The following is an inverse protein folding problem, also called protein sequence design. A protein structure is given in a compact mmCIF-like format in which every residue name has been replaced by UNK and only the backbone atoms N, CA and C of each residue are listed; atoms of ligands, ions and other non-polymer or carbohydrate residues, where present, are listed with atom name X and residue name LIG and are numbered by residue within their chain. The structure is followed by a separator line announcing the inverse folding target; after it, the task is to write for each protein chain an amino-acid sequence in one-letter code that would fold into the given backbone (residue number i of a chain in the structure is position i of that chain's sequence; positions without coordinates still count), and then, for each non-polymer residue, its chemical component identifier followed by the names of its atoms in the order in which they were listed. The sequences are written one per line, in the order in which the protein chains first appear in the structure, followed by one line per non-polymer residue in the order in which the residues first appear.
data_IF_520443401394
#
_entry.id   IF_520443401394
#
_cell.length_a   1.000
_cell.length_b   1.000
_cell.length_c   1.000
_cell.angle_alpha   90.00
_cell.angle_beta   90.00
_cell.angle_gamma   90.00
#
_symmetry.space_group_name_H-M   'P 1'
#
loop_
_entity.id
_entity.type
_entity.pdbx_description
1 polymer ?
#
# COMPACT_ATOMS: atom_id res chain seq x y z
N UNK A 1 28.99 -38.27 -3.97
CA UNK A 1 28.06 -37.76 -5.05
C UNK A 1 26.73 -37.41 -3.87
N UNK A 2 26.14 -38.33 -3.75
CA UNK A 2 24.67 -38.01 -3.01
C UNK A 2 24.82 -36.77 -1.86
N UNK A 3 25.99 -37.18 -0.76
CA UNK A 3 26.50 -36.01 -0.11
C UNK A 3 26.49 -34.95 -1.07
N UNK A 4 27.37 -34.45 -1.60
CA UNK A 4 27.30 -32.96 -2.36
C UNK A 4 26.16 -32.44 -2.90
N UNK A 5 24.64 -33.40 -3.24
CA UNK A 5 23.36 -33.30 -3.91
C UNK A 5 22.55 -32.62 -2.56
N UNK A 6 22.51 -33.12 -1.65
CA UNK A 6 22.06 -33.00 0.04
C UNK A 6 23.29 -31.51 0.29
N UNK A 7 23.80 -31.43 0.18
CA UNK A 7 24.41 -29.65 0.23
C UNK A 7 23.48 -28.65 -0.94
N UNK A 8 23.69 -29.03 -1.61
CA UNK A 8 23.28 -28.31 -2.57
C UNK A 8 21.98 -27.89 -2.96
N UNK A 9 21.09 -28.99 -2.49
CA UNK A 9 19.23 -29.01 -2.29
C UNK A 9 19.38 -27.97 -1.10
N UNK A 10 20.31 -28.31 0.11
CA UNK A 10 19.50 -27.58 0.88
C UNK A 10 20.48 -25.90 0.59
N UNK A 11 21.39 -25.81 0.07
CA UNK A 11 21.54 -24.13 -0.24
C UNK A 11 20.56 -23.52 -1.38
N UNK A 12 20.26 -24.35 -1.77
CA UNK A 12 18.94 -24.01 -3.38
C UNK A 12 17.47 -23.41 -2.16
N UNK A 13 17.35 -24.21 -1.04
CA UNK A 13 16.57 -23.88 -0.39
C UNK A 13 15.98 -22.66 0.51
N UNK A 14 17.52 -22.63 0.93
CA UNK A 14 17.85 -21.91 2.20
C UNK A 14 17.48 -20.19 0.63
N UNK A 15 18.36 -20.16 -0.05
CA UNK A 15 17.94 -19.02 -1.29
C UNK A 15 16.71 -18.66 -1.57
N UNK A 16 15.30 -19.26 -1.67
CA UNK A 16 14.18 -19.25 -1.63
C UNK A 16 13.64 -18.41 -0.42
N UNK A 17 13.93 -18.26 0.30
CA UNK A 17 12.96 -17.65 1.33
C UNK A 17 12.97 -16.25 2.12
N UNK A 18 13.01 -15.62 0.57
CA UNK A 18 13.49 -14.03 0.76
C UNK A 18 11.84 -13.79 1.19
N UNK A 19 10.44 -13.80 1.67
CA UNK A 19 9.52 -13.31 1.60
C UNK A 19 10.13 -11.97 2.33
N UNK A 20 9.64 -11.21 1.00
CA UNK A 20 9.88 -9.55 1.49
C UNK A 20 8.34 -9.20 1.86
N UNK A 21 8.21 -8.99 3.02
CA UNK A 21 7.01 -8.70 3.79
C UNK A 21 7.08 -6.65 3.57
N UNK A 22 6.54 -6.19 2.35
CA UNK A 22 6.85 -4.68 1.76
C UNK A 22 5.68 -4.54 2.98
N UNK A 23 6.20 -3.83 4.68
CA UNK A 23 5.07 -3.61 5.12
C UNK A 23 4.42 -1.89 4.40
N UNK A 24 3.54 -2.00 4.35
CA UNK A 24 2.37 -1.09 3.49
C UNK A 24 1.89 -0.15 4.80
N UNK A 25 2.35 1.40 4.68
CA UNK A 25 1.71 2.30 5.79
C UNK A 25 0.74 2.54 5.26
N UNK A 26 -0.35 3.31 6.00
CA UNK A 26 -2.01 3.13 5.88
C UNK A 26 -1.69 4.74 5.92
N UNK A 27 -2.02 5.45 4.97
CA UNK A 27 -2.28 7.08 4.53
C UNK A 27 -3.57 7.56 5.19
N UNK A 28 -3.44 9.15 5.59
CA UNK A 28 -4.59 9.73 5.64
C UNK A 28 -5.13 10.58 4.52
N UNK A 29 -5.80 10.47 3.59
CA UNK A 29 -6.53 11.01 2.58
C UNK A 29 -7.36 12.22 2.88
N UNK A 30 -6.61 13.77 2.94
CA UNK A 30 -7.39 14.49 3.58
C UNK A 30 -8.17 15.13 1.92
N UNK A 31 -9.03 15.16 2.14
CA UNK A 31 -10.36 15.75 1.24
C UNK A 31 -10.64 17.29 1.82
N UNK A 32 -10.04 18.31 1.03
CA UNK A 32 -9.52 19.72 1.49
C UNK A 32 -10.66 20.61 0.31
N UNK A 33 -11.66 19.71 -0.55
CA UNK A 33 -12.65 20.95 -1.59
C UNK A 33 -13.61 19.63 -1.63
N UNK A 34 -14.95 20.80 -2.32
CA UNK A 34 -15.83 19.87 -2.87
C UNK A 34 -15.63 20.07 -4.46
N UNK A 35 -14.52 20.25 -5.28
CA UNK A 35 -14.69 20.02 -6.56
C UNK A 35 -14.61 18.50 -6.67
N UNK A 36 -14.96 18.45 -8.19
CA UNK A 36 -15.26 17.07 -8.19
C UNK A 36 -14.02 16.09 -8.35
N UNK A 37 -12.98 16.99 -9.26
CA UNK A 37 -11.91 16.05 -9.45
C UNK A 37 -10.71 17.24 -9.29
N UNK A 38 -9.35 16.92 -9.24
CA UNK A 38 -8.02 17.59 -8.97
C UNK A 38 -7.83 17.34 -7.69
N UNK A 39 -6.56 17.88 -6.76
CA UNK A 39 -5.96 17.54 -5.37
C UNK A 39 -6.71 18.07 -4.77
N UNK A 40 -7.29 17.21 -3.28
CA UNK A 40 -8.07 17.34 -2.23
C UNK A 40 -9.49 17.12 -2.50
N UNK A 41 -9.93 16.37 -3.42
CA UNK A 41 -11.55 16.11 -3.94
C UNK A 41 -11.50 14.84 -3.35
N UNK A 42 -12.87 14.68 -3.00
CA UNK A 42 -12.84 12.76 -2.85
C UNK A 42 -12.63 11.97 -4.35
N UNK A 43 -12.69 12.51 -4.98
CA UNK A 43 -12.04 10.89 -6.51
C UNK A 43 -11.17 11.32 -5.97
N UNK A 44 -9.90 12.34 -6.10
CA UNK A 44 -8.87 11.81 -6.32
C UNK A 44 -8.26 10.69 -4.57
N UNK A 45 -8.35 11.02 -3.62
CA UNK A 45 -8.97 10.45 -2.38
C UNK A 45 -9.26 8.68 -2.54
N UNK A 46 -10.16 8.65 -3.22
CA UNK A 46 -10.60 7.33 -3.59
C UNK A 46 -9.94 6.60 -4.33
N UNK A 47 -8.94 7.32 -5.44
CA UNK A 47 -8.21 6.69 -6.80
C UNK A 47 -6.76 6.40 -5.77
N UNK A 48 -6.29 7.51 -4.76
CA UNK A 48 -4.86 7.39 -3.87
C UNK A 48 -5.36 5.90 -2.94
N UNK A 49 -6.62 6.15 -2.17
CA UNK A 49 -7.22 4.88 -1.57
C UNK A 49 -7.06 3.44 -1.87
N UNK A 50 -7.55 3.90 -3.06
CA UNK A 50 -7.53 2.21 -4.53
C UNK A 50 -6.33 1.62 -4.64
N UNK A 51 -5.35 2.79 -4.97
CA UNK A 51 -4.15 2.59 -5.54
C UNK A 51 -3.24 1.70 -4.11
N UNK A 52 -3.41 1.69 -2.94
CA UNK A 52 -2.95 1.07 -1.64
C UNK A 52 -3.45 -0.09 -1.78
N UNK A 53 -2.33 -1.00 -1.44
CA UNK A 53 -2.62 -2.61 -1.28
C UNK A 53 -2.16 -2.95 -0.13
N UNK A 54 -2.99 -3.96 0.90
CA UNK A 54 -2.39 -4.35 2.01
C UNK A 54 -2.79 -3.50 3.22
N UNK A 55 -3.36 -2.41 2.85
CA UNK A 55 -3.31 -1.31 4.13
C UNK A 55 -5.00 -0.63 4.02
N UNK A 56 -5.28 -0.54 4.95
CA UNK A 56 -6.74 0.62 5.43
C UNK A 56 -6.29 1.89 5.62
N UNK A 57 -6.28 2.82 4.28
CA UNK A 57 -6.30 3.91 4.31
C UNK A 57 -7.54 4.82 4.88
N UNK A 58 -7.34 5.82 5.27
CA UNK A 58 -8.44 6.50 6.38
C UNK A 58 -8.82 8.06 5.03
N UNK A 59 -9.79 8.00 4.77
CA UNK A 59 -10.23 9.20 3.51
C UNK A 59 -10.97 10.63 4.80
N UNK A 60 -10.30 11.59 5.13
CA UNK A 60 -10.48 12.94 6.38
C UNK A 60 -11.23 13.57 5.43
N UNK A 61 -12.41 14.08 6.03
CA UNK A 61 -12.82 15.65 5.62
C UNK A 61 -12.50 16.58 6.48
N UNK A 62 -11.53 17.83 5.86
CA UNK A 62 -11.13 19.30 6.26
C UNK A 62 -11.56 19.61 5.49
N UNK A 63 -12.77 20.01 4.96
CA UNK A 63 -13.21 21.45 3.98
C UNK A 63 -13.73 22.16 4.84
N UNK A 64 -12.87 23.77 4.91
CA UNK A 64 -13.29 25.06 5.06
C UNK A 64 -14.48 25.54 4.92
N UNK A 65 -15.17 26.27 5.63
CA UNK A 65 -16.59 26.85 5.43
C UNK A 65 -17.76 26.36 5.46
N UNK A 66 -19.08 26.50 5.17
CA UNK A 66 -20.25 26.28 5.68
C UNK A 66 -20.76 24.72 5.08
N UNK A 67 -19.82 23.98 3.77
CA UNK A 67 -20.22 22.81 2.94
C UNK A 67 -20.60 23.69 2.04
N UNK A 68 -21.42 22.77 1.12
CA UNK A 68 -22.34 23.04 -0.02
C UNK A 68 -23.78 23.27 0.67
#
# INVERSE_FOLDING_TARGET
MKKVYRKFLVALFLLIQINVTKEAMAATLTVTTTADSGAGSLRQAILDANASTGVLDVIQFNIPGDGP
#
